data_IF_276246110133
#
_entry.id   IF_276246110133
#
_cell.length_a   1.000
_cell.length_b   1.000
_cell.length_c   1.000
_cell.angle_alpha   90.00
_cell.angle_beta   90.00
_cell.angle_gamma   90.00
#
_symmetry.space_group_name_H-M   'P 1'
#
loop_
_entity.id
_entity.type
_entity.pdbx_description
1 polymer ?
#
# COMPACT_ATOMS: atom_id res chain seq x y z
N UNK A 1 25.61 2.19 -50.14
CA UNK A 1 25.04 0.23 -50.18
C UNK A 1 24.11 0.94 -48.32
N UNK A 2 23.79 1.87 -48.00
CA UNK A 2 22.98 1.39 -46.16
C UNK A 2 22.64 0.47 -45.93
N UNK A 3 23.06 -0.73 -44.89
CA UNK A 3 22.49 -1.95 -44.36
C UNK A 3 21.55 -1.72 -43.63
N UNK A 4 20.62 -1.78 -43.78
CA UNK A 4 19.04 -1.87 -42.96
C UNK A 4 19.65 -2.65 -42.12
N UNK A 5 19.17 -1.83 -41.10
CA UNK A 5 19.54 -1.98 -39.44
C UNK A 5 18.41 -3.49 -38.96
N UNK A 6 18.66 -4.88 -38.50
CA UNK A 6 18.30 -5.73 -38.45
C UNK A 6 17.39 -5.19 -36.97
N UNK A 7 16.55 -5.23 -37.89
CA UNK A 7 14.98 -5.42 -37.14
C UNK A 7 14.86 -6.23 -35.80
N UNK A 8 14.43 -5.87 -34.95
CA UNK A 8 14.74 -6.68 -33.77
C UNK A 8 13.62 -7.55 -33.62
N UNK A 9 13.18 -8.79 -33.03
CA UNK A 9 12.12 -9.74 -33.51
C UNK A 9 10.94 -8.70 -32.54
N UNK A 10 9.87 -9.09 -32.91
CA UNK A 10 8.45 -7.91 -32.72
C UNK A 10 8.35 -9.11 -31.10
N UNK A 11 7.91 -7.64 -30.42
CA UNK A 11 8.41 -8.05 -28.77
C UNK A 11 6.51 -7.80 -28.42
N UNK A 12 6.30 -8.47 -27.30
CA UNK A 12 5.01 -8.78 -26.78
C UNK A 12 4.86 -7.28 -25.89
N UNK A 13 3.36 -7.09 -24.99
CA UNK A 13 3.27 -6.32 -24.40
C UNK A 13 3.63 -6.56 -22.64
N UNK A 14 4.58 -7.78 -22.62
CA UNK A 14 5.13 -7.96 -21.68
C UNK A 14 6.63 -7.30 -21.54
N UNK A 15 7.29 -7.82 -22.83
CA UNK A 15 8.28 -7.48 -22.96
C UNK A 15 8.41 -5.88 -22.96
N UNK A 16 7.41 -5.12 -23.83
CA UNK A 16 7.48 -3.91 -23.78
C UNK A 16 7.22 -3.33 -22.46
N UNK A 17 6.27 -3.87 -21.85
CA UNK A 17 6.36 -3.12 -20.17
C UNK A 17 7.67 -3.29 -19.39
N UNK A 18 8.33 -4.30 -19.59
CA UNK A 18 9.65 -4.08 -18.84
C UNK A 18 10.53 -3.42 -19.39
N UNK A 19 10.74 -3.29 -20.85
CA UNK A 19 11.51 -2.49 -21.44
C UNK A 19 11.48 -0.65 -21.69
N UNK A 20 10.16 -0.59 -21.29
CA UNK A 20 10.13 0.60 -21.07
C UNK A 20 9.61 1.59 -19.35
N UNK A 21 9.69 0.03 -18.11
CA UNK A 21 9.45 0.58 -17.22
C UNK A 21 7.97 0.60 -16.92
N UNK A 22 7.10 0.54 -17.60
CA UNK A 22 5.36 0.47 -17.58
C UNK A 22 4.75 -0.28 -17.46
N UNK A 23 3.49 -0.09 -17.08
CA UNK A 23 2.68 -1.69 -16.91
C UNK A 23 2.24 -1.64 -18.33
N UNK A 24 2.24 -3.46 -18.17
CA UNK A 24 1.05 -4.01 -19.85
C UNK A 24 -0.13 -2.99 -19.78
N UNK A 25 -0.86 -2.96 -18.61
CA UNK A 25 -2.21 -2.45 -18.89
C UNK A 25 -1.93 -1.10 -19.09
N UNK A 26 -0.76 0.01 -18.82
CA UNK A 26 -0.51 1.33 -19.48
C UNK A 26 -0.23 1.21 -21.15
N UNK A 27 0.07 0.21 -21.37
CA UNK A 27 0.67 -0.20 -22.92
C UNK A 27 -0.83 -0.35 -23.81
N UNK A 28 -1.94 -1.22 -23.11
CA UNK A 28 -2.72 -1.85 -23.60
C UNK A 28 -3.88 -0.42 -23.72
N UNK A 29 -4.04 0.26 -22.75
CA UNK A 29 -4.72 1.98 -22.96
C UNK A 29 -4.05 2.93 -23.76
N UNK A 30 -2.68 2.50 -24.01
CA UNK A 30 -1.81 3.60 -25.41
C UNK A 30 -2.47 3.30 -26.49
N UNK A 31 -2.67 1.58 -26.44
CA UNK A 31 -2.77 1.24 -27.90
C UNK A 31 -4.14 1.42 -28.01
N UNK A 32 -5.09 1.76 -27.33
CA UNK A 32 -6.42 1.75 -27.32
C UNK A 32 -7.01 3.24 -27.60
N UNK A 33 -6.04 3.75 -27.17
CA UNK A 33 -6.27 5.84 -27.46
C UNK A 33 -5.02 6.17 -28.59
N UNK A 34 -4.62 4.71 -29.90
CA UNK A 34 -3.89 5.26 -30.56
C UNK A 34 -4.47 6.43 -31.37
N UNK A 35 -5.61 6.65 -31.81
CA UNK A 35 -5.76 7.65 -32.13
C UNK A 35 -5.57 9.15 -31.39
N UNK A 36 -5.38 9.07 -30.60
CA UNK A 36 -4.98 10.66 -30.02
C UNK A 36 -3.88 10.84 -29.45
N UNK A 37 -3.17 9.64 -29.51
CA UNK A 37 -1.78 9.71 -28.82
C UNK A 37 -0.65 8.95 -30.11
N UNK A 38 -1.20 9.10 -30.74
CA UNK A 38 -0.54 8.27 -32.45
C UNK A 38 0.37 6.99 -32.05
N UNK A 39 0.22 6.25 -30.64
CA UNK A 39 0.90 5.10 -30.61
C UNK A 39 1.44 4.15 -31.56
N UNK A 40 2.00 3.49 -31.72
CA UNK A 40 2.34 2.79 -32.61
C UNK A 40 1.13 1.44 -32.86
N UNK A 41 1.29 1.11 -33.97
CA UNK A 41 0.29 -0.19 -34.44
C UNK A 41 1.00 -1.29 -34.29
N UNK A 42 0.65 -2.55 -33.70
CA UNK A 42 1.28 -3.83 -33.77
C UNK A 42 1.76 -4.26 -35.26
N UNK A 43 2.89 -4.89 -35.32
CA UNK A 43 3.32 -5.23 -36.23
C UNK A 43 2.66 -6.96 -36.76
N UNK A 44 2.20 -7.64 -35.78
CA UNK A 44 2.14 -9.04 -35.78
C UNK A 44 1.43 -9.26 -34.75
N UNK A 45 0.79 -10.63 -34.64
CA UNK A 45 0.00 -11.17 -33.39
C UNK A 45 0.44 -12.57 -33.26
N UNK A 46 0.67 -12.88 -32.01
CA UNK A 46 0.87 -14.25 -31.96
C UNK A 46 -0.59 -14.85 -31.12
N UNK A 47 -0.97 -15.54 -31.63
CA UNK A 47 -2.37 -15.49 -31.07
C UNK A 47 -3.43 -14.75 -30.86
N UNK A 48 -3.98 -14.26 -29.42
CA UNK A 48 -4.38 -13.15 -28.74
C UNK A 48 -3.39 -12.12 -28.48
N UNK A 49 -1.94 -12.30 -28.41
CA UNK A 49 -0.86 -11.52 -27.97
C UNK A 49 -0.35 -10.61 -29.01
N UNK A 50 -0.36 -8.91 -29.30
CA UNK A 50 0.07 -8.05 -30.29
C UNK A 50 1.74 -7.92 -30.22
N UNK A 51 1.80 -7.83 -31.14
CA UNK A 51 3.14 -7.93 -31.23
C UNK A 51 3.52 -6.63 -31.99
N UNK A 52 4.82 -5.69 -31.43
CA UNK A 52 4.99 -4.37 -31.87
C UNK A 52 6.26 -4.26 -31.99
N UNK A 53 6.95 -3.09 -32.96
CA UNK A 53 8.38 -3.27 -33.12
C UNK A 53 9.27 -2.50 -31.77
N UNK A 54 9.94 -3.00 -31.19
CA UNK A 54 10.48 -2.68 -29.93
C UNK A 54 11.00 -0.79 -30.27
N UNK A 55 11.79 -0.89 -31.80
CA UNK A 55 12.55 0.48 -31.99
C UNK A 55 10.94 1.49 -31.89
N UNK A 56 10.43 1.49 -32.90
CA UNK A 56 9.35 2.16 -32.97
C UNK A 56 8.51 2.72 -31.85
N UNK A 57 8.27 1.64 -30.76
CA UNK A 57 7.42 2.10 -29.76
C UNK A 57 8.38 2.82 -29.01
N UNK A 58 10.17 2.45 -29.42
CA UNK A 58 10.81 3.31 -28.42
C UNK A 58 11.02 4.64 -28.53
N UNK A 59 10.77 4.63 -30.11
CA UNK A 59 11.33 6.02 -30.37
C UNK A 59 9.91 7.31 -30.18
N UNK A 60 8.83 6.31 -30.49
CA UNK A 60 7.87 7.25 -29.87
C UNK A 60 7.42 7.44 -28.52
N UNK A 61 8.07 6.76 -27.18
CA UNK A 61 8.06 7.39 -26.25
C UNK A 61 9.31 8.08 -25.83
N UNK A 62 10.21 8.07 -26.68
CA UNK A 62 11.47 9.13 -26.49
C UNK A 62 10.98 10.54 -26.90
N UNK A 63 10.18 10.59 -28.20
CA UNK A 63 9.35 11.47 -28.60
C UNK A 63 8.65 12.10 -27.94
N UNK A 64 7.85 11.43 -27.20
CA UNK A 64 7.06 11.65 -26.17
C UNK A 64 6.89 12.56 -25.21
N UNK A 65 6.35 13.97 -25.26
CA UNK A 65 6.62 14.46 -23.89
C UNK A 65 5.85 13.96 -22.71
N UNK A 66 6.55 13.73 -21.62
CA UNK A 66 5.33 13.39 -20.54
C UNK A 66 4.27 14.22 -19.94
N UNK A 67 3.28 13.40 -20.12
CA UNK A 67 1.87 14.48 -19.97
C UNK A 67 2.15 15.62 -18.93
N UNK A 68 1.40 16.61 -18.57
CA UNK A 68 1.93 17.67 -17.62
C UNK A 68 1.53 17.24 -15.91
N UNK A 69 1.11 15.99 -16.07
CA UNK A 69 1.30 15.44 -14.51
C UNK A 69 2.42 14.54 -14.30
N UNK A 70 3.08 14.25 -15.83
CA UNK A 70 3.97 13.46 -15.42
C UNK A 70 4.99 14.41 -15.10
N UNK A 71 5.10 15.74 -15.57
CA UNK A 71 6.11 16.73 -15.17
C UNK A 71 5.70 17.13 -13.64
N UNK A 72 4.97 16.86 -12.86
CA UNK A 72 4.24 17.32 -11.92
C UNK A 72 5.43 16.98 -10.41
N UNK A 73 6.28 17.76 -10.17
CA UNK A 73 7.10 17.87 -9.41
C UNK A 73 6.79 18.96 -8.12
N UNK A 74 7.19 19.15 -6.98
CA UNK A 74 6.88 19.57 -5.90
C UNK A 74 7.94 21.52 -5.90
N UNK A 75 8.62 21.34 -6.96
CA UNK A 75 8.68 22.74 -7.55
C UNK A 75 8.05 23.52 -8.58
N UNK A 76 8.08 24.21 -8.43
CA UNK A 76 7.19 25.11 -9.60
C UNK A 76 6.33 26.46 -8.70
N UNK A 77 5.22 26.66 -9.39
CA UNK A 77 4.46 27.98 -8.75
C UNK A 77 3.73 27.59 -8.08
N UNK A 78 3.94 28.35 -6.36
CA UNK A 78 3.73 27.73 -5.66
C UNK A 78 2.05 28.36 -5.32
N UNK A 79 1.44 29.11 -6.11
CA UNK A 79 0.07 29.41 -6.12
C UNK A 79 -0.76 28.58 -6.80
N UNK A 80 -0.25 27.78 -7.55
CA UNK A 80 -0.63 26.82 -8.52
C UNK A 80 -1.37 25.72 -8.00
N UNK A 81 -2.86 25.73 -8.47
CA UNK A 81 -3.93 24.84 -7.33
C UNK A 81 -3.77 23.81 -8.23
N UNK A 82 -4.01 22.41 -7.25
CA UNK A 82 -3.17 21.27 -7.84
C UNK A 82 -4.79 20.52 -7.05
N UNK A 83 -5.38 19.73 -7.96
CA UNK A 83 -6.54 18.88 -7.71
C UNK A 83 -5.99 17.73 -7.56
N UNK A 84 -6.91 16.60 -6.83
CA UNK A 84 -6.35 15.27 -5.68
C UNK A 84 -5.41 14.72 -6.76
N UNK A 85 -5.91 14.19 -8.23
CA UNK A 85 -4.44 13.52 -8.65
C UNK A 85 -3.51 13.99 -8.94
N UNK A 86 -3.20 15.57 -9.00
CA UNK A 86 -2.08 16.22 -8.85
C UNK A 86 -1.83 16.14 -8.08
N UNK A 87 -2.18 16.25 -6.81
CA UNK A 87 -1.00 16.17 -5.58
C UNK A 87 -0.68 14.55 -5.43
N UNK A 88 -1.68 13.94 -5.52
CA UNK A 88 -0.87 12.42 -5.38
C UNK A 88 0.24 12.12 -6.38
N UNK A 89 0.39 12.81 -7.75
CA UNK A 89 1.54 12.55 -8.33
C UNK A 89 2.88 13.17 -7.68
N UNK A 90 2.50 14.87 -7.13
CA UNK A 90 3.52 15.71 -6.67
C UNK A 90 4.39 14.97 -5.18
N UNK A 91 3.16 14.10 -4.31
CA UNK A 91 3.50 13.02 -3.31
C UNK A 91 4.31 11.90 -3.79
N UNK A 92 4.22 11.83 -4.80
CA UNK A 92 4.33 9.93 -5.29
C UNK A 92 3.53 9.34 -4.56
N UNK A 93 2.47 8.87 -4.82
CA UNK A 93 1.41 8.18 -4.25
C UNK A 93 1.06 7.24 -5.40
N UNK A 94 0.21 6.27 -4.99
CA UNK A 94 -0.23 5.38 -6.46
C UNK A 94 -1.43 6.07 -6.78
N UNK A 95 -2.47 6.67 -6.01
CA UNK A 95 -4.10 7.34 -6.45
C UNK A 95 -4.49 8.29 -5.63
N UNK A 96 -4.70 8.97 -6.11
CA UNK A 96 -5.75 10.29 -5.45
C UNK A 96 -6.80 9.75 -4.10
N UNK A 97 -7.07 8.31 -3.80
CA UNK A 97 -7.79 7.50 -3.29
C UNK A 97 -7.10 7.65 -1.97
N UNK A 98 -5.79 7.34 -1.39
CA UNK A 98 -4.62 7.96 -0.12
C UNK A 98 -5.63 8.95 -0.12
N UNK A 99 -5.31 10.14 -0.47
CA UNK A 99 -5.89 11.43 0.04
C UNK A 99 -6.60 11.28 0.11
N UNK A 100 -8.00 11.15 -0.34
CA UNK A 100 -9.30 11.19 -0.09
C UNK A 100 -9.44 9.90 1.44
N UNK A 101 -8.41 9.00 1.01
CA UNK A 101 -8.16 8.21 2.65
C UNK A 101 -7.78 9.29 3.96
N UNK A 102 -7.15 9.90 3.76
CA UNK A 102 -6.29 10.93 4.81
C UNK A 102 -7.31 11.90 5.24
N UNK A 103 -8.36 12.44 3.98
CA UNK A 103 -9.31 13.54 4.45
C UNK A 103 -10.54 12.94 5.66
N UNK A 104 -10.84 11.46 4.80
CA UNK A 104 -11.74 10.91 5.79
C UNK A 104 -11.34 10.14 6.96
N UNK A 105 -10.73 9.77 7.01
CA UNK A 105 -9.78 8.29 8.15
C UNK A 105 -9.36 9.16 9.01
N UNK A 106 -8.70 10.30 9.05
CA UNK A 106 -7.36 11.10 9.47
C UNK A 106 -7.76 12.47 9.40
N UNK A 107 -8.70 12.88 9.91
CA UNK A 107 -9.02 14.54 9.35
C UNK A 107 -8.08 15.05 10.46
N UNK A 108 -7.69 16.21 10.37
CA UNK A 108 -6.25 17.10 10.54
C UNK A 108 -5.00 16.57 10.39
N UNK A 109 -4.45 15.49 9.70
CA UNK A 109 -3.49 14.91 9.00
C UNK A 109 -3.00 15.46 7.66
N UNK A 110 -3.86 15.68 6.80
CA UNK A 110 -3.88 15.90 5.69
C UNK A 110 -4.12 17.24 5.91
N UNK A 111 -3.11 18.24 4.93
CA UNK A 111 -4.00 19.57 4.69
C UNK A 111 -5.64 19.95 4.24
N UNK A 112 -6.27 20.86 4.74
CA UNK A 112 -7.57 20.96 4.08
C UNK A 112 -7.23 21.43 2.42
N UNK A 113 -8.49 21.46 1.80
CA UNK A 113 -8.14 22.04 0.53
C UNK A 113 -8.22 23.63 0.47
N UNK A 114 -7.76 24.19 0.03
CA UNK A 114 -7.42 26.00 0.09
C UNK A 114 -8.53 26.20 -0.80
N UNK A 115 -9.37 25.48 -2.19
CA UNK A 115 -10.18 25.60 -2.68
C UNK A 115 -11.06 24.30 -3.23
N UNK A 116 -12.48 24.80 -2.79
CA UNK A 116 -13.69 23.51 -2.48
C UNK A 116 -14.58 24.17 -3.92
N UNK A 117 -14.77 23.62 -5.18
CA UNK A 117 -15.53 23.97 -6.16
C UNK A 117 -16.45 22.80 -6.32
N UNK A 118 -17.91 23.10 -5.75
CA UNK A 118 -19.19 22.33 -6.13
C UNK A 118 -19.64 22.12 -7.59
N UNK A 119 -19.03 21.00 -7.87
CA UNK A 119 -19.65 20.45 -9.29
C UNK A 119 -21.29 19.44 -9.07
N UNK A 120 -22.20 20.35 -8.66
CA UNK A 120 -23.59 19.47 -8.58
C UNK A 120 -23.28 18.30 -7.32
N UNK A 121 -23.63 17.15 -7.31
CA UNK A 121 -23.45 15.93 -6.13
C UNK A 121 -22.03 15.91 -6.03
N UNK A 122 -21.07 16.19 -6.71
CA UNK A 122 -19.47 16.31 -6.55
C UNK A 122 -19.10 17.28 -5.91
N UNK A 123 -17.64 17.39 -4.82
CA UNK A 123 -16.78 18.69 -4.79
C UNK A 123 -15.49 18.09 -5.06
N UNK A 124 -14.58 18.97 -6.05
CA UNK A 124 -13.74 18.99 -6.27
C UNK A 124 -13.27 19.95 -5.66
N UNK A 125 -11.83 19.51 -4.52
CA UNK A 125 -10.97 19.48 -4.24
C UNK A 125 -9.58 20.08 -4.53
N UNK A 126 -9.10 20.99 -4.16
CA UNK A 126 -7.73 22.36 -4.73
C UNK A 126 -6.93 22.33 -3.93
N UNK A 127 -5.63 22.22 -3.76
CA UNK A 127 -4.69 22.32 -3.03
C UNK A 127 -3.52 23.36 -3.67
N UNK A 128 -3.22 24.78 -3.45
CA UNK A 128 -1.95 24.74 -3.65
C UNK A 128 -0.66 24.03 -3.78
N UNK A 129 0.39 24.52 -5.15
CA UNK A 129 1.50 23.72 -4.81
C UNK A 129 2.24 24.26 -3.44
N UNK A 130 2.05 24.76 -2.73
CA UNK A 130 3.33 25.52 -1.61
C UNK A 130 1.99 24.83 -0.21
N UNK A 131 1.24 24.48 0.16
CA UNK A 131 0.71 23.92 0.89
C UNK A 131 0.83 22.53 0.97
N UNK A 132 0.88 21.85 -0.48
CA UNK A 132 1.20 20.33 -0.55
C UNK A 132 2.79 20.34 -0.03
N UNK A 133 3.78 21.22 -0.49
CA UNK A 133 5.23 21.54 -0.11
C UNK A 133 5.47 21.59 1.69
N UNK A 134 4.95 22.59 1.93
CA UNK A 134 4.77 22.84 3.46
C UNK A 134 4.56 21.89 4.27
N UNK A 135 2.94 20.77 3.90
CA UNK A 135 2.65 19.49 4.74
C UNK A 135 4.09 18.74 4.50
N UNK A 136 4.49 18.36 3.08
CA UNK A 136 5.28 17.25 2.82
C UNK A 136 6.69 17.51 3.93
N UNK A 137 7.04 19.24 4.21
CA UNK A 137 8.53 19.29 4.72
C UNK A 137 8.32 19.29 6.49
N UNK A 138 6.74 19.23 6.91
CA UNK A 138 6.52 19.40 8.23
C UNK A 138 5.84 17.93 8.22
N UNK A 139 6.03 16.95 7.13
CA UNK A 139 5.19 15.82 7.44
C UNK A 139 5.82 14.49 8.31
N UNK A 140 4.84 14.62 9.74
CA UNK A 140 5.47 13.44 10.41
C UNK A 140 5.70 11.71 9.87
N UNK A 141 6.76 11.65 9.96
CA UNK A 141 7.14 10.44 9.48
C UNK A 141 6.43 9.14 9.54
N UNK A 142 6.75 7.71 9.05
CA UNK A 142 6.04 7.12 8.82
C UNK A 142 5.80 6.09 10.88
N UNK A 143 6.80 6.80 11.11
CA UNK A 143 6.75 6.28 12.92
C UNK A 143 6.86 7.31 13.87
N UNK A 144 5.44 7.12 14.43
CA UNK A 144 5.67 7.63 15.49
C UNK A 144 4.65 8.79 15.55
N UNK A 145 3.17 9.09 15.39
CA UNK A 145 2.07 10.45 16.10
C UNK A 145 2.51 10.64 17.38
N UNK A 146 3.09 11.62 17.85
CA UNK A 146 3.07 11.70 19.08
C UNK A 146 1.79 11.64 19.73
N UNK A 147 1.35 11.72 20.37
CA UNK A 147 -0.35 11.15 21.10
C UNK A 147 -1.35 10.36 20.33
N UNK A 148 -0.64 9.61 19.60
CA UNK A 148 -1.80 8.07 19.48
C UNK A 148 -1.69 6.78 20.15
N UNK A 149 -1.88 6.82 21.14
CA UNK A 149 -1.86 6.01 22.23
C UNK A 149 -3.20 4.96 21.66
N UNK A 150 -2.87 4.30 20.53
CA UNK A 150 -4.04 3.38 20.71
C UNK A 150 -3.98 2.25 21.43
N UNK A 151 -5.21 2.77 22.47
CA UNK A 151 -5.19 1.49 22.79
C UNK A 151 -5.49 0.03 22.88
N UNK A 152 -4.37 -1.12 23.23
CA UNK A 152 -4.86 -2.46 22.91
C UNK A 152 -6.36 -2.91 23.61
N UNK A 153 -6.75 -3.70 22.77
CA UNK A 153 -8.05 -4.20 23.30
C UNK A 153 -7.72 -5.02 24.17
N UNK A 154 -8.74 -4.98 25.38
CA UNK A 154 -8.83 -5.79 26.43
C UNK A 154 -9.04 -6.80 26.43
N UNK A 155 -7.92 -8.32 27.57
CA UNK A 155 -8.30 -9.36 27.49
C UNK A 155 -9.41 -9.70 27.70
N UNK A 156 -10.14 -11.00 27.23
CA UNK A 156 -11.41 -11.40 27.98
C UNK A 156 -10.91 -12.16 29.36
N UNK A 157 -11.92 -12.41 30.24
CA UNK A 157 -11.59 -13.15 30.92
C UNK A 157 -12.12 -14.29 31.16
N UNK A 158 -11.13 -15.08 31.54
CA UNK A 158 -10.99 -16.27 31.57
C UNK A 158 -10.87 -17.03 32.86
N UNK A 159 -11.75 -17.83 33.10
CA UNK A 159 -11.69 -18.47 34.44
C UNK A 159 -10.36 -19.80 34.44
N UNK A 160 -10.16 -20.05 35.63
CA UNK A 160 -8.61 -21.04 35.79
C UNK A 160 -9.14 -22.30 36.14
N UNK A 161 -10.60 -22.85 36.19
CA UNK A 161 -11.17 -23.88 36.54
C UNK A 161 -11.90 -24.56 35.33
N UNK A 162 -11.31 -24.05 34.35
CA UNK A 162 -12.34 -24.59 33.28
C UNK A 162 -11.64 -26.00 32.35
N UNK A 163 -12.20 -26.02 31.63
CA UNK A 163 -11.76 -27.82 31.08
C UNK A 163 -9.95 -27.71 30.87
N UNK A 164 -9.38 -28.62 31.34
CA UNK A 164 -7.36 -28.63 31.29
C UNK A 164 -7.35 -28.85 29.55
N UNK A 165 -8.08 -29.59 29.13
CA UNK A 165 -7.57 -29.68 27.72
C UNK A 165 -8.48 -28.87 25.97
N UNK A 166 -8.99 -27.58 26.80
CA UNK A 166 -9.65 -26.42 26.39
C UNK A 166 -8.14 -25.73 25.44
N UNK A 167 -8.06 -25.85 24.28
CA UNK A 167 -7.24 -25.23 23.52
C UNK A 167 -7.45 -23.58 23.50
N UNK A 168 -6.93 -22.72 24.26
CA UNK A 168 -6.92 -21.36 24.74
C UNK A 168 -6.17 -20.41 23.58
N UNK A 169 -6.73 -19.64 22.99
CA UNK A 169 -5.83 -18.75 22.08
C UNK A 169 -5.03 -17.73 22.73
N UNK A 170 -4.14 -17.24 21.89
CA UNK A 170 -3.34 -15.97 22.47
C UNK A 170 -3.88 -15.15 23.51
N UNK A 171 -4.89 -14.74 22.98
CA UNK A 171 -6.27 -13.88 24.51
C UNK A 171 -6.29 -14.11 25.27
N UNK A 172 -6.41 -15.71 25.13
CA UNK A 172 -7.21 -16.32 26.65
C UNK A 172 -5.60 -16.70 27.56
N UNK A 173 -4.52 -17.15 26.22
CA UNK A 173 -3.51 -17.01 27.23
C UNK A 173 -3.13 -16.23 27.98
N UNK A 174 -2.97 -15.29 27.27
CA UNK A 174 -2.62 -13.72 27.83
C UNK A 174 -3.28 -13.70 29.06
N UNK A 175 -4.55 -13.87 29.00
CA UNK A 175 -5.46 -12.85 30.22
C UNK A 175 -5.01 -14.13 31.48
N UNK A 176 -4.71 -15.30 30.98
CA UNK A 176 -4.57 -16.12 32.32
C UNK A 176 -3.44 -15.74 32.67
N UNK A 177 -2.33 -15.87 32.02
CA UNK A 177 -1.19 -15.37 32.57
C UNK A 177 -0.89 -14.67 33.30
N UNK A 178 -1.61 -13.29 33.13
CA UNK A 178 -1.96 -11.87 33.78
C UNK A 178 -1.30 -10.86 32.79
N UNK A 179 -1.24 -10.94 31.76
CA UNK A 179 -0.52 -9.89 30.90
C UNK A 179 -1.36 -8.45 30.50
N UNK A 180 -1.29 -7.91 30.80
CA UNK A 180 -1.69 -6.72 30.31
C UNK A 180 -2.38 -6.73 28.01
N UNK A 181 -2.02 -7.01 27.67
CA UNK A 181 -2.39 -7.42 26.07
C UNK A 181 -1.88 -8.29 25.86
N UNK A 182 -2.27 -8.85 24.80
CA UNK A 182 -1.89 -10.27 24.00
C UNK A 182 -0.33 -9.32 23.37
N UNK A 183 -0.11 -8.39 22.79
CA UNK A 183 0.97 -8.04 22.05
C UNK A 183 2.37 -7.86 23.49
N UNK A 184 1.94 -7.62 24.53
CA UNK A 184 2.95 -7.98 25.71
C UNK A 184 2.84 -9.97 26.28
N UNK A 185 2.20 -10.15 25.53
CA UNK A 185 2.40 -12.02 25.94
C UNK A 185 2.97 -11.77 24.72
N UNK A 186 2.81 -11.87 23.51
CA UNK A 186 3.51 -11.95 22.05
C UNK A 186 5.29 -12.17 22.60
N UNK A 187 5.41 -10.94 22.97
CA UNK A 187 6.85 -10.19 23.00
C UNK A 187 7.07 -11.03 23.95
N UNK A 188 7.11 -11.39 25.24
CA UNK A 188 7.55 -12.11 26.04
C UNK A 188 7.65 -13.16 26.06
N UNK A 189 6.79 -14.28 24.90
CA UNK A 189 7.18 -15.48 24.35
C UNK A 189 8.22 -15.13 23.26
N UNK A 190 8.23 -14.12 22.41
CA UNK A 190 9.52 -14.00 21.03
C UNK A 190 10.77 -14.13 21.92
N UNK A 191 10.54 -13.52 23.29
CA UNK A 191 12.12 -13.23 24.04
C UNK A 191 12.22 -14.77 24.72
N UNK A 192 11.95 -15.83 24.35
CA UNK A 192 12.27 -17.09 25.38
C UNK A 192 11.72 -16.81 27.01
N UNK A 193 10.58 -15.70 27.17
CA UNK A 193 9.73 -16.07 28.79
C UNK A 193 8.91 -16.78 28.67
N UNK A 194 8.73 -17.39 27.79
CA UNK A 194 7.36 -18.29 27.93
C UNK A 194 8.00 -19.76 27.31
N UNK A 195 9.01 -20.47 27.73
CA UNK A 195 9.44 -21.54 27.00
C UNK A 195 8.18 -22.72 26.84
N UNK A 196 7.49 -23.13 27.69
CA UNK A 196 6.24 -23.81 27.73
C UNK A 196 5.60 -23.75 26.80
N UNK A 197 5.14 -22.42 26.00
CA UNK A 197 4.57 -21.88 25.38
C UNK A 197 5.13 -21.36 24.06
N UNK A 198 6.65 -22.11 23.68
CA UNK A 198 7.16 -21.53 22.57
C UNK A 198 6.25 -22.57 21.46
N UNK A 199 5.90 -23.76 21.61
CA UNK A 199 5.21 -24.69 21.13
C UNK A 199 3.64 -25.07 20.49
N UNK A 200 2.94 -24.89 19.74
CA UNK A 200 1.70 -24.28 19.98
C UNK A 200 0.86 -26.34 20.39
N UNK A 201 -0.40 -25.97 21.19
CA UNK A 201 -0.74 -27.32 20.95
C UNK A 201 -1.41 -27.27 19.84
N UNK A 202 -1.97 -26.66 19.33
CA UNK A 202 -2.87 -26.43 17.94
C UNK A 202 -3.55 -25.36 17.62
N UNK A 203 -4.44 -25.24 16.64
CA UNK A 203 -4.42 -23.66 16.08
C UNK A 203 -6.07 -24.33 16.32
N UNK A 204 -6.37 -22.72 16.35
CA UNK A 204 -8.12 -22.38 16.89
C UNK A 204 -8.59 -22.39 15.59
N UNK A 205 -10.05 -22.39 15.45
CA UNK A 205 -11.02 -22.39 14.30
C UNK A 205 -10.88 -21.26 13.64
N UNK A 206 -10.22 -20.28 14.24
CA UNK A 206 -9.50 -19.16 12.87
C UNK A 206 -8.13 -19.25 12.43
N UNK A 207 -7.61 -20.45 12.49
CA UNK A 207 -5.95 -20.82 12.30
C UNK A 207 -4.64 -20.19 12.98
N UNK A 208 -5.76 -19.52 14.22
CA UNK A 208 -4.08 -19.13 15.29
C UNK A 208 -4.11 -20.10 16.20
N UNK A 209 -2.41 -19.97 16.35
CA UNK A 209 -1.51 -20.97 17.72
C UNK A 209 -2.61 -20.86 19.35
N UNK A 210 -2.73 -21.78 19.38
CA UNK A 210 -3.49 -22.32 20.79
C UNK A 210 -2.96 -23.46 21.71
N UNK A 211 -2.62 -23.09 22.99
CA UNK A 211 -2.61 -23.78 24.09
C UNK A 211 -3.66 -24.48 24.90
N UNK A 212 -3.15 -25.86 25.33
CA UNK A 212 -4.43 -26.57 26.55
C UNK A 212 -4.06 -25.22 27.29
N UNK A 213 -5.49 -25.18 28.32
CA UNK A 213 -5.20 -24.38 29.51
C UNK A 213 -4.52 -25.22 30.84
N UNK A 214 -3.78 -26.55 30.99
CA UNK A 214 -3.46 -27.20 31.58
C UNK A 214 -1.39 -26.26 31.56
N UNK A 215 -1.51 -26.23 30.07
CA UNK A 215 -0.18 -25.78 29.94
C UNK A 215 0.25 -24.44 29.99
N UNK A 216 -0.83 -23.47 29.97
CA UNK A 216 -0.85 -22.28 30.12
C UNK A 216 -0.80 -22.09 31.97
N UNK A 217 -1.56 -23.16 32.43
CA UNK A 217 -1.60 -23.09 33.88
C UNK A 217 -0.31 -23.34 34.51
N UNK A 218 0.64 -24.20 34.04
CA UNK A 218 1.76 -24.38 34.50
C UNK A 218 3.01 -23.45 33.97
N UNK A 219 3.06 -23.21 33.09
CA UNK A 219 3.51 -22.01 32.37
C UNK A 219 3.12 -21.11 34.11
N UNK A 220 2.16 -20.35 34.36
CA UNK A 220 1.84 -19.79 35.23
C UNK A 220 2.35 -19.73 36.46
N UNK A 221 2.23 -21.52 37.11
CA UNK A 221 3.11 -21.83 38.08
C UNK A 221 4.49 -21.44 38.16
N UNK A 222 5.24 -21.91 37.39
CA UNK A 222 6.26 -21.28 36.30
C UNK A 222 7.13 -20.13 37.02
N UNK A 223 6.00 -19.09 36.50
CA UNK A 223 6.53 -17.86 36.79
C UNK A 223 6.17 -16.72 37.85
N UNK A 224 5.48 -17.51 39.09
CA UNK A 224 4.98 -17.47 40.20
C UNK A 224 5.59 -18.12 41.69
#
# INVERSE_FOLDING_TARGET
MAGKPKKQDPVDSQELAAELGISTGRINSLYAKRAENEFPAHVDQRGRARLWDLDEVRKWHEGRQPSRLEELSLVGDPDELLNASQVAKVLDYKNKSQITTYLKEHPGYFPEPDEVEHLGTYTRKWWRRQTIADWRASRPGKGKRPGATRQAPALPDVPADGDPDELLSGTQAAALLGFKSLNSFSSSRSQGNLPLLEETDGLTPLGRSAWTRRRVLEQKAQRG
#
